data_IF_580926540971
#
_entry.id   IF_580926540971
#
_cell.length_a   1.000
_cell.length_b   1.000
_cell.length_c   1.000
_cell.angle_alpha   90.00
_cell.angle_beta   90.00
_cell.angle_gamma   90.00
#
_symmetry.space_group_name_H-M   'P 1'
#
loop_
_entity.id
_entity.type
_entity.pdbx_description
1 polymer ?
#
# COMPACT_ATOMS: atom_id res chain seq x y z
N UNK A 1 -10.42 -16.27 2.27
CA UNK A 1 -9.42 -17.12 1.49
C UNK A 1 -8.32 -16.91 1.81
N UNK A 2 -6.67 -17.04 1.29
CA UNK A 2 -5.44 -17.16 2.17
C UNK A 2 -5.14 -15.50 2.49
N UNK A 3 -4.46 -15.46 2.97
CA UNK A 3 -4.00 -14.03 3.91
C UNK A 3 -2.65 -13.46 2.91
N UNK A 4 -2.66 -12.61 2.22
CA UNK A 4 -1.84 -11.87 1.49
C UNK A 4 -0.86 -11.24 2.04
N UNK A 5 -0.24 -11.07 1.82
CA UNK A 5 0.99 -10.06 2.16
C UNK A 5 1.61 -9.64 0.66
N UNK A 6 1.54 -8.26 0.53
CA UNK A 6 2.16 -7.43 -1.10
C UNK A 6 3.45 -7.05 -0.36
N UNK A 7 4.35 -7.23 -0.86
CA UNK A 7 6.10 -6.47 -1.09
C UNK A 7 6.09 -5.27 -1.57
N UNK A 8 5.89 -4.17 -1.44
CA UNK A 8 5.88 -3.44 -2.79
C UNK A 8 7.27 -2.38 -2.30
N UNK A 9 7.95 -2.60 -3.39
CA UNK A 9 9.27 -1.36 -3.26
C UNK A 9 8.77 0.38 -3.64
N UNK A 10 9.38 1.12 -2.46
CA UNK A 10 8.93 2.76 -2.82
C UNK A 10 9.04 2.66 -4.24
N UNK A 11 8.08 3.77 -4.79
CA UNK A 11 7.81 4.24 -6.24
C UNK A 11 7.62 5.78 -6.37
N UNK A 12 7.48 6.53 -7.32
CA UNK A 12 7.01 7.67 -6.75
C UNK A 12 5.47 7.72 -6.79
N UNK A 13 5.60 8.97 -6.43
CA UNK A 13 4.06 9.18 -5.63
C UNK A 13 2.70 8.61 -6.27
N UNK A 14 2.46 8.92 -7.52
CA UNK A 14 1.61 8.76 -7.93
C UNK A 14 1.14 7.45 -8.98
N UNK A 15 2.31 6.79 -9.29
CA UNK A 15 2.30 4.92 -9.27
C UNK A 15 2.08 4.06 -7.66
N UNK A 16 2.65 4.88 -6.87
CA UNK A 16 2.09 4.16 -5.28
C UNK A 16 0.82 4.14 -5.03
N UNK A 17 0.75 5.50 -5.20
CA UNK A 17 -1.48 5.76 -4.65
C UNK A 17 -2.13 4.81 -5.72
N UNK A 18 -1.53 4.89 -6.66
CA UNK A 18 -2.37 3.78 -7.75
C UNK A 18 -2.29 1.94 -7.36
N UNK A 19 -1.08 1.74 -6.79
CA UNK A 19 -0.34 0.29 -6.21
C UNK A 19 -1.62 0.15 -5.26
N UNK A 20 -1.62 1.03 -4.13
CA UNK A 20 -2.22 0.64 -2.70
C UNK A 20 -3.90 1.01 -3.42
N UNK A 21 -4.44 1.57 -4.10
CA UNK A 21 -5.50 1.40 -4.35
C UNK A 21 -6.01 0.12 -4.91
N UNK A 22 -5.04 -0.74 -5.87
CA UNK A 22 -5.17 -2.27 -6.31
C UNK A 22 -4.93 -2.76 -5.42
N UNK A 23 -4.03 -2.82 -4.84
CA UNK A 23 -4.09 -3.66 -3.34
C UNK A 23 -5.32 -3.96 -2.60
N UNK A 24 -5.53 -2.66 -2.02
CA UNK A 24 -6.65 -2.98 -1.58
C UNK A 24 -7.90 -3.31 -2.35
N UNK A 25 -8.22 -3.18 -3.26
CA UNK A 25 -9.31 -3.53 -4.43
C UNK A 25 -9.01 -5.24 -4.65
N UNK A 26 -8.03 -6.00 -5.14
CA UNK A 26 -8.01 -7.33 -4.72
C UNK A 26 -8.07 -7.94 -3.44
N UNK A 27 -8.55 -7.07 -2.04
CA UNK A 27 -8.02 -8.10 -0.65
C UNK A 27 -7.07 -8.09 -0.49
N UNK A 28 -5.42 -7.69 -0.68
CA UNK A 28 -4.53 -7.76 0.08
C UNK A 28 -4.55 -7.36 1.59
N UNK A 29 -4.35 -8.34 2.52
CA UNK A 29 -4.37 -8.42 3.69
C UNK A 29 -3.90 -7.71 4.50
N UNK A 30 -2.12 -7.18 3.80
CA UNK A 30 -1.02 -6.39 4.39
C UNK A 30 -0.20 -5.77 3.58
N UNK A 31 -0.10 -4.15 3.38
CA UNK A 31 0.82 -4.02 2.35
C UNK A 31 1.83 -3.77 3.12
N UNK A 32 3.44 -4.22 2.93
CA UNK A 32 4.84 -3.53 3.40
C UNK A 32 5.71 -3.11 2.13
N UNK A 33 5.75 -1.98 2.22
CA UNK A 33 6.73 -0.88 1.62
C UNK A 33 8.14 -1.37 1.92
N UNK A 34 9.32 -1.52 0.99
CA UNK A 34 10.32 -1.65 0.88
C UNK A 34 11.32 -0.82 0.36
N UNK A 35 12.25 -0.74 1.36
CA UNK A 35 13.11 0.56 0.68
C UNK A 35 14.24 -0.01 0.27
N UNK A 36 14.59 -0.04 -1.43
CA UNK A 36 15.27 -0.94 -1.97
C UNK A 36 16.63 0.41 -2.20
N UNK A 37 17.75 -0.19 -3.40
CA UNK A 37 18.69 0.25 -3.69
C UNK A 37 17.96 0.96 -4.98
N UNK A 38 17.30 0.54 -5.71
CA UNK A 38 16.58 0.92 -7.02
C UNK A 38 15.56 1.79 -6.93
N UNK A 39 14.74 1.76 -5.60
CA UNK A 39 13.34 2.56 -5.09
C UNK A 39 13.48 4.23 -4.75
N UNK A 40 12.39 4.64 -5.04
CA UNK A 40 12.37 6.27 -4.98
C UNK A 40 12.88 6.12 -3.04
N UNK A 41 13.51 7.08 -3.14
CA UNK A 41 13.63 7.45 -2.30
C UNK A 41 13.19 8.94 -1.58
N UNK A 42 12.60 8.83 -0.47
CA UNK A 42 11.44 10.54 0.09
C UNK A 42 11.14 10.13 1.16
N UNK A 43 10.29 11.31 1.41
CA UNK A 43 9.22 11.41 2.91
C UNK A 43 8.00 9.81 2.34
N UNK A 44 7.98 9.39 3.27
CA UNK A 44 6.67 8.71 3.12
C UNK A 44 5.71 9.10 3.78
N UNK A 45 4.72 9.47 3.05
CA UNK A 45 3.14 10.27 3.46
C UNK A 45 2.49 8.99 4.36
N UNK A 46 2.37 8.04 5.30
CA UNK A 46 1.82 6.97 5.28
C UNK A 46 0.16 7.39 5.97
N UNK A 47 -0.13 8.38 6.44
CA UNK A 47 -1.32 9.33 6.21
C UNK A 47 -2.20 9.25 4.70
N UNK A 48 -1.71 9.84 3.75
CA UNK A 48 -2.15 10.16 2.72
C UNK A 48 -2.20 8.59 1.82
N UNK A 49 -1.22 7.51 2.45
CA UNK A 49 -1.60 6.29 1.73
C UNK A 49 -2.65 5.59 2.59
N UNK A 50 -2.54 5.95 3.40
CA UNK A 50 -3.75 4.90 4.31
C UNK A 50 -5.14 5.65 3.89
N UNK A 51 -5.15 6.83 3.87
CA UNK A 51 -6.43 7.74 3.27
C UNK A 51 -6.67 7.14 1.65
N UNK A 52 -6.12 6.74 1.20
CA UNK A 52 -5.97 6.67 -0.57
C UNK A 52 -6.82 5.00 -0.53
N UNK A 53 -6.11 4.05 0.21
CA UNK A 53 -6.36 2.51 0.68
C UNK A 53 -8.14 2.64 1.61
N UNK A 54 -8.51 3.01 2.73
CA UNK A 54 -9.78 3.92 2.88
C UNK A 54 -10.69 4.02 1.64
N UNK A 55 -10.30 5.05 0.97
CA UNK A 55 -10.87 5.21 -0.32
C UNK A 55 -11.73 4.38 -0.61
N UNK A 56 -10.45 3.70 -1.48
CA UNK A 56 -10.31 2.20 -2.49
C UNK A 56 -11.39 1.19 -2.15
N UNK A 57 -11.27 0.58 -0.50
CA UNK A 57 -11.68 -0.06 0.46
C UNK A 57 -13.29 0.48 0.46
N UNK A 58 -13.73 1.76 0.62
CA UNK A 58 -15.08 2.31 0.40
C UNK A 58 -15.68 2.04 -1.13
N UNK A 59 -14.93 2.38 -2.19
CA UNK A 59 -15.49 2.35 -3.52
C UNK A 59 -15.57 0.98 -3.64
N UNK A 60 -15.35 -0.27 -3.35
CA UNK A 60 -15.11 -1.44 -3.72
C UNK A 60 -16.06 -2.51 -3.05
N UNK A 61 -16.43 -1.72 -1.89
CA UNK A 61 -17.02 -2.66 -0.84
C UNK A 61 -16.88 -3.81 -0.15
N UNK A 62 -15.23 -3.54 0.00
CA UNK A 62 -14.13 -4.48 0.80
C UNK A 62 -14.64 -3.90 2.55
N UNK A 63 -14.67 -5.33 3.08
CA UNK A 63 -15.22 -5.24 4.54
C UNK A 63 -14.05 -4.61 5.13
N UNK A 64 -12.67 -4.96 5.14
CA UNK A 64 -11.78 -4.61 5.96
C UNK A 64 -10.89 -3.60 5.18
N UNK A 65 -9.90 -2.30 5.71
CA UNK A 65 -8.44 -1.84 5.23
C UNK A 65 -7.91 -2.92 5.50
N UNK A 66 -6.75 -2.90 4.46
CA UNK A 66 -5.48 -3.52 4.56
C UNK A 66 -4.76 -2.74 5.51
N UNK A 67 -3.57 -3.77 6.14
CA UNK A 67 -2.68 -3.06 7.34
C UNK A 67 -1.69 -2.82 6.35
N UNK A 68 -1.64 -0.95 6.35
CA UNK A 68 -0.06 -0.59 5.91
C UNK A 68 0.73 -0.45 7.38
N UNK A 69 1.71 -0.90 6.72
CA UNK A 69 3.12 -0.63 7.97
C UNK A 69 4.06 0.02 7.50
N UNK A 70 4.93 0.40 8.66
CA UNK A 70 6.00 1.39 8.32
C UNK A 70 6.85 0.49 6.86
N UNK A 71 8.03 1.98 6.65
CA UNK A 71 8.81 1.01 5.71
C UNK A 71 9.60 0.56 6.34
N UNK A 72 10.34 -0.71 5.36
CA UNK A 72 11.34 -1.63 6.12
C UNK A 72 12.56 -1.76 4.66
N UNK A 73 13.95 -1.58 5.05
CA UNK A 73 14.98 -1.55 4.73
C UNK A 73 15.22 -3.14 4.29
N UNK A 74 15.02 -3.26 2.42
CA UNK A 74 15.74 -5.22 2.30
C UNK A 74 17.24 -4.96 1.77
#
# INVERSE_FOLDING_TARGET
>A
GPRVTLLQSMTKPKPMDLILRMATEIGASVIQPLITDQGERGQVKLDKWQLTMIEACKQCGLSFVPQLVEPIAL
#
